data_IF_950794252786
#
_entry.id   IF_950794252786
#
_cell.length_a   1.000
_cell.length_b   1.000
_cell.length_c   1.000
_cell.angle_alpha   90.00
_cell.angle_beta   90.00
_cell.angle_gamma   90.00
#
_symmetry.space_group_name_H-M   'P 1'
#
loop_
_entity.id
_entity.type
_entity.pdbx_description
1 polymer ?
#
# COMPACT_ATOMS: atom_id res chain seq x y z
N UNK A 1 2.06 78.46 -9.01
CA UNK A 1 0.89 77.14 -9.57
C UNK A 1 1.78 76.15 -9.42
N UNK A 2 2.24 74.96 -8.14
CA UNK A 2 2.99 73.72 -9.09
C UNK A 2 2.04 72.66 -8.46
N UNK A 3 2.20 72.04 -9.54
CA UNK A 3 1.16 71.21 -10.00
C UNK A 3 2.01 69.58 -9.81
N UNK A 4 2.00 68.79 -8.43
CA UNK A 4 2.45 68.04 -7.77
C UNK A 4 1.71 66.44 -8.82
N UNK A 5 2.59 65.74 -9.33
CA UNK A 5 1.52 64.71 -9.89
C UNK A 5 2.17 63.48 -9.13
N UNK A 6 1.19 62.80 -8.29
CA UNK A 6 1.29 61.43 -7.77
C UNK A 6 1.70 60.42 -8.55
N UNK A 7 2.81 59.45 -8.23
CA UNK A 7 2.61 58.08 -9.04
C UNK A 7 2.59 57.18 -7.68
N UNK A 8 1.13 56.89 -8.42
CA UNK A 8 1.38 55.17 -7.69
C UNK A 8 1.47 54.17 -8.59
N UNK A 9 2.47 53.68 -7.57
CA UNK A 9 2.97 52.36 -8.19
C UNK A 9 2.33 51.05 -7.32
N UNK A 10 1.96 50.27 -8.67
CA UNK A 10 1.14 49.12 -8.34
C UNK A 10 2.05 48.23 -7.93
N UNK A 11 2.36 47.65 -7.03
CA UNK A 11 3.01 46.70 -6.01
C UNK A 11 2.30 45.46 -6.73
N UNK A 12 2.77 44.47 -7.73
CA UNK A 12 1.96 43.10 -7.76
C UNK A 12 3.39 42.42 -6.79
N UNK A 13 2.02 41.76 -6.37
CA UNK A 13 2.55 40.45 -5.14
C UNK A 13 2.51 38.82 -6.08
N UNK A 14 3.86 38.76 -6.37
CA UNK A 14 4.57 37.63 -7.22
C UNK A 14 3.72 36.38 -6.55
N UNK A 15 2.45 35.47 -6.62
CA UNK A 15 2.74 34.41 -5.67
C UNK A 15 3.07 33.55 -6.42
N UNK A 16 4.44 33.08 -5.55
CA UNK A 16 5.04 31.80 -5.64
C UNK A 16 4.13 30.41 -5.49
N UNK A 17 3.95 29.88 -6.54
CA UNK A 17 3.07 28.51 -6.33
C UNK A 17 4.31 27.18 -5.99
N UNK A 18 4.84 27.09 -5.15
CA UNK A 18 5.45 25.57 -4.78
C UNK A 18 4.96 24.43 -5.12
N UNK A 19 5.76 23.75 -6.09
CA UNK A 19 5.25 22.61 -6.39
C UNK A 19 5.61 21.28 -5.86
N UNK A 20 5.02 21.26 -5.21
CA UNK A 20 5.46 20.27 -4.32
C UNK A 20 5.34 18.82 -5.44
N UNK A 21 6.91 18.74 -5.53
CA UNK A 21 7.55 17.37 -6.34
C UNK A 21 6.98 16.05 -5.62
N UNK A 22 6.27 15.03 -5.64
CA UNK A 22 5.58 14.06 -5.38
C UNK A 22 6.87 13.04 -5.40
N UNK A 23 7.73 12.79 -4.27
CA UNK A 23 9.00 12.00 -3.86
C UNK A 23 8.11 10.15 -3.98
N UNK A 24 8.63 9.32 -5.00
CA UNK A 24 8.37 8.17 -4.63
C UNK A 24 9.19 7.35 -3.59
N UNK A 25 8.22 6.78 -2.65
CA UNK A 25 9.66 6.22 -1.65
C UNK A 25 9.36 4.84 -1.73
N UNK A 26 10.71 4.33 -1.66
CA UNK A 26 10.76 2.66 -1.84
C UNK A 26 11.65 2.20 -0.48
N UNK A 27 11.08 0.79 -0.40
CA UNK A 27 11.42 0.05 1.13
C UNK A 27 11.98 -1.10 0.36
N UNK A 28 13.22 -1.63 0.52
CA UNK A 28 14.14 -2.69 0.05
C UNK A 28 14.27 -3.90 1.08
N UNK A 29 14.17 -2.97 2.23
CA UNK A 29 14.37 -3.85 3.54
C UNK A 29 16.09 -3.99 3.87
N UNK A 30 17.09 -3.37 3.12
CA UNK A 30 18.23 -4.02 3.07
C UNK A 30 18.84 -3.61 4.10
N UNK A 31 18.62 -2.43 4.75
CA UNK A 31 19.12 -1.67 5.72
C UNK A 31 18.69 -1.78 7.13
N UNK A 32 17.63 -2.90 7.25
CA UNK A 32 16.64 -2.58 8.40
C UNK A 32 17.56 -4.23 9.13
N UNK A 33 16.75 -4.46 10.34
CA UNK A 33 17.98 -5.20 10.99
C UNK A 33 17.21 -6.98 11.16
N UNK A 34 17.66 -7.67 10.25
CA UNK A 34 17.31 -8.90 10.60
C UNK A 34 16.53 -9.84 11.30
N UNK A 35 15.21 -10.37 11.35
CA UNK A 35 14.81 -10.85 12.76
C UNK A 35 13.92 -10.06 13.61
N UNK A 36 13.76 -8.64 13.09
CA UNK A 36 12.83 -7.79 13.45
C UNK A 36 11.72 -7.20 12.82
N UNK A 37 10.65 -6.69 12.81
CA UNK A 37 10.08 -6.07 12.11
C UNK A 37 10.92 -4.79 11.86
N UNK A 38 10.42 -3.97 10.44
CA UNK A 38 10.88 -3.33 9.78
C UNK A 38 10.88 -2.09 10.65
N UNK A 39 11.73 -1.11 10.17
CA UNK A 39 11.95 0.56 10.77
C UNK A 39 10.83 1.41 10.53
N UNK A 40 9.82 1.95 11.64
CA UNK A 40 9.28 2.95 11.35
C UNK A 40 7.86 2.55 10.82
N UNK A 41 7.39 1.32 10.94
CA UNK A 41 6.55 0.28 10.26
C UNK A 41 5.82 0.14 11.71
N UNK A 42 4.67 -0.30 11.41
CA UNK A 42 3.66 -0.83 12.69
C UNK A 42 2.68 -1.93 12.10
N UNK A 43 2.51 -3.03 13.09
CA UNK A 43 1.94 -4.59 12.76
C UNK A 43 0.70 -4.32 13.49
N UNK A 44 -0.22 -5.39 12.94
CA UNK A 44 -1.68 -6.34 13.55
C UNK A 44 -2.16 -6.96 12.98
N UNK A 45 -3.23 -7.03 13.44
CA UNK A 45 -3.88 -8.48 13.01
C UNK A 45 -5.68 -7.29 13.59
N UNK A 46 -6.24 -7.65 11.54
CA UNK A 46 -7.51 -7.26 12.39
C UNK A 46 -8.48 -8.95 12.28
N UNK A 47 -9.42 -8.96 13.55
CA UNK A 47 -9.96 -10.00 13.84
C UNK A 47 -9.15 -10.32 14.83
N UNK A 48 -9.58 -12.06 14.79
CA UNK A 48 -8.61 -12.98 15.91
C UNK A 48 -7.19 -13.34 15.37
N UNK A 49 -6.31 -13.91 16.28
CA UNK A 49 -4.59 -14.56 15.92
C UNK A 49 -3.73 -13.42 16.05
N UNK A 50 -3.06 -14.03 15.48
CA UNK A 50 -1.51 -13.57 15.63
C UNK A 50 -0.48 -13.23 14.56
N UNK A 51 -0.02 -12.17 14.39
CA UNK A 51 0.85 -11.75 13.05
C UNK A 51 2.26 -11.96 13.29
N UNK A 52 3.27 -12.48 12.41
CA UNK A 52 4.72 -12.12 12.62
C UNK A 52 5.63 -11.63 11.32
N UNK A 53 5.84 -10.08 11.62
CA UNK A 53 6.40 -9.56 10.69
C UNK A 53 7.90 -9.61 10.96
N UNK A 54 8.66 -10.02 9.97
CA UNK A 54 10.46 -10.04 10.43
C UNK A 54 10.65 -9.92 9.24
N UNK A 55 11.97 -8.82 9.11
CA UNK A 55 12.99 -8.72 7.84
C UNK A 55 13.89 -9.92 8.02
N UNK A 56 13.91 -10.34 6.78
CA UNK A 56 14.70 -12.28 6.48
C UNK A 56 15.80 -12.21 5.52
N UNK A 57 17.03 -12.54 5.60
CA UNK A 57 17.27 -12.61 4.21
C UNK A 57 17.05 -13.77 3.48
N UNK A 58 16.65 -13.29 2.16
CA UNK A 58 15.99 -14.79 0.83
C UNK A 58 16.76 -14.18 -0.37
N UNK A 59 17.64 -15.24 -1.07
CA UNK A 59 18.59 -15.18 -2.47
C UNK A 59 17.78 -14.90 -3.53
N UNK A 60 16.77 -14.98 -3.33
CA UNK A 60 15.69 -15.09 -4.69
C UNK A 60 15.06 -13.49 -4.30
N UNK A 61 15.45 -12.65 -3.77
CA UNK A 61 14.70 -11.49 -4.03
C UNK A 61 15.22 -10.76 -5.45
N UNK A 62 14.05 -9.72 -5.40
CA UNK A 62 14.39 -8.90 -6.10
C UNK A 62 15.66 -7.98 -6.19
N UNK A 63 15.28 -7.20 -4.92
CA UNK A 63 16.50 -6.74 -4.41
C UNK A 63 17.54 -7.35 -2.88
N UNK A 64 18.70 -7.50 -3.32
CA UNK A 64 19.32 -8.04 -2.19
C UNK A 64 19.37 -7.21 -1.46
N UNK A 65 19.56 -7.84 0.68
CA UNK A 65 19.56 -9.26 0.62
C UNK A 65 18.49 -9.34 1.61
N UNK A 66 17.63 -8.66 1.58
CA UNK A 66 16.68 -8.88 2.79
C UNK A 66 15.13 -8.76 2.16
N UNK A 67 14.43 -9.25 2.49
CA UNK A 67 12.82 -9.35 2.73
C UNK A 67 11.97 -9.13 4.05
N UNK A 68 10.90 -8.27 4.25
CA UNK A 68 9.49 -8.70 4.61
C UNK A 68 8.94 -9.49 4.34
N UNK A 69 9.06 -10.58 5.86
CA UNK A 69 7.89 -12.24 5.84
C UNK A 69 7.15 -11.63 6.71
N UNK A 70 5.57 -11.99 6.57
CA UNK A 70 5.00 -12.64 7.43
C UNK A 70 4.60 -14.36 7.83
N UNK A 71 5.07 -14.98 9.03
CA UNK A 71 4.76 -16.11 8.83
C UNK A 71 3.96 -16.84 10.30
N UNK A 72 3.16 -15.43 10.86
CA UNK A 72 2.02 -15.48 11.39
C UNK A 72 0.62 -16.29 11.44
N UNK A 73 0.03 -16.36 11.94
CA UNK A 73 -1.67 -16.84 11.60
C UNK A 73 -2.55 -16.14 12.56
N UNK A 74 -2.95 -15.25 11.41
CA UNK A 74 -4.26 -14.52 12.15
C UNK A 74 -5.53 -14.32 11.21
N UNK A 75 -6.71 -13.80 11.18
CA UNK A 75 -7.74 -13.49 10.32
C UNK A 75 -7.12 -12.59 9.49
N UNK A 76 -6.69 -11.42 9.38
CA UNK A 76 -6.19 -10.55 8.73
C UNK A 76 -4.86 -10.07 9.27
N UNK A 77 -4.08 -10.50 9.00
CA UNK A 77 -2.60 -9.68 9.82
C UNK A 77 -2.23 -8.91 8.64
N UNK A 78 -1.62 -7.81 8.93
CA UNK A 78 -1.03 -5.89 8.44
C UNK A 78 -0.21 -5.73 8.59
N UNK A 79 1.21 -5.15 8.33
CA UNK A 79 2.03 -4.12 8.32
C UNK A 79 2.06 -2.63 7.62
N UNK A 80 1.87 -1.50 7.98
CA UNK A 80 2.31 -0.23 7.39
C UNK A 80 3.29 0.92 7.74
N UNK A 81 3.28 1.96 6.85
CA UNK A 81 4.36 2.63 6.87
C UNK A 81 3.47 3.58 8.22
N UNK A 82 3.90 4.12 9.07
CA UNK A 82 3.52 5.02 9.93
C UNK A 82 3.48 6.75 9.16
N UNK A 83 4.06 6.98 8.86
CA UNK A 83 4.12 8.49 8.50
C UNK A 83 4.15 8.30 6.68
N UNK A 84 3.27 7.56 5.96
CA UNK A 84 2.83 7.50 4.86
C UNK A 84 0.96 7.82 4.30
N UNK A 85 0.89 9.22 4.87
CA UNK A 85 -0.81 9.32 4.76
C UNK A 85 -0.74 9.52 3.03
N UNK A 86 -1.45 9.05 2.94
CA UNK A 86 -1.94 9.49 1.38
C UNK A 86 -2.89 9.50 1.13
N UNK A 87 -4.02 10.52 0.75
CA UNK A 87 -4.89 10.18 -0.17
C UNK A 87 -5.91 9.80 -1.36
N UNK A 88 -4.90 10.29 -2.46
CA UNK A 88 -4.37 9.78 -3.81
C UNK A 88 -3.16 9.65 -4.00
N UNK A 89 -2.97 8.79 -4.91
CA UNK A 89 -1.73 8.35 -5.52
C UNK A 89 -1.38 6.35 -5.71
N UNK A 90 -0.83 5.84 -5.39
CA UNK A 90 -0.27 4.46 -6.16
C UNK A 90 0.81 4.02 -5.11
N UNK A 91 0.18 3.17 -5.32
CA UNK A 91 1.07 1.98 -4.22
C UNK A 91 1.47 0.60 -4.56
N UNK A 92 2.78 0.30 -4.80
CA UNK A 92 3.32 -0.81 -5.66
C UNK A 92 4.08 -2.02 -4.53
N UNK A 93 4.19 -3.45 -4.51
CA UNK A 93 5.29 -4.35 -3.96
C UNK A 93 5.30 -5.62 -4.96
N UNK A 94 6.73 -5.90 -4.78
CA UNK A 94 7.00 -6.89 -4.69
C UNK A 94 6.56 -8.22 -3.90
N UNK A 95 5.73 -9.21 -4.31
CA UNK A 95 5.41 -10.35 -3.19
C UNK A 95 5.39 -11.33 -3.71
N UNK A 96 5.69 -12.82 -2.67
CA UNK A 96 5.94 -14.21 -3.17
C UNK A 96 5.21 -14.88 -2.17
N UNK A 97 4.20 -15.51 -2.73
CA UNK A 97 4.04 -16.52 -1.70
C UNK A 97 3.98 -17.72 -1.73
N UNK A 98 5.00 -18.15 0.05
CA UNK A 98 5.66 -19.60 -0.41
C UNK A 98 4.70 -20.59 0.20
N UNK A 99 3.91 -20.31 0.90
CA UNK A 99 2.74 -21.57 1.64
C UNK A 99 1.61 -21.13 2.61
N UNK A 100 0.65 -21.73 2.67
CA UNK A 100 -0.59 -21.50 3.04
C UNK A 100 -1.41 -22.46 2.96
N UNK A 101 -2.41 -23.49 3.84
CA UNK A 101 -3.03 -24.32 3.19
C UNK A 101 -4.86 -23.60 3.20
N UNK A 102 -4.84 -22.51 4.29
CA UNK A 102 -6.27 -21.94 4.51
C UNK A 102 -5.96 -20.60 3.13
N UNK A 103 -4.73 -20.11 3.24
CA UNK A 103 -4.93 -19.59 2.23
C UNK A 103 -3.06 -19.18 1.68
N UNK A 104 -2.97 -18.18 0.28
CA UNK A 104 -1.95 -17.70 -0.20
C UNK A 104 -1.72 -16.38 -0.12
N UNK A 105 -2.09 -15.88 0.57
CA UNK A 105 -2.04 -14.18 0.04
C UNK A 105 -1.23 -13.06 0.11
N UNK A 106 -1.22 -12.53 -0.38
CA UNK A 106 -0.72 -11.28 -0.53
C UNK A 106 -1.35 -9.96 -1.02
N UNK A 107 -0.82 -9.07 0.00
CA UNK A 107 -2.18 -6.92 -0.60
C UNK A 107 -1.39 -6.23 -0.09
N UNK A 108 -2.16 -5.44 -0.85
CA UNK A 108 -1.65 -3.89 -0.41
C UNK A 108 -2.86 -3.05 0.62
N UNK A 109 -2.69 -2.32 1.55
CA UNK A 109 -3.12 -1.78 2.17
C UNK A 109 -3.38 -0.11 2.16
N UNK A 110 -4.34 0.49 1.83
CA UNK A 110 -4.07 2.18 1.88
C UNK A 110 -5.42 2.54 2.63
N UNK A 111 -5.32 4.05 2.34
CA UNK A 111 -6.46 4.76 3.62
C UNK A 111 -6.64 4.19 4.88
N UNK A 112 -5.48 3.43 5.42
CA UNK A 112 -5.78 3.12 6.47
C UNK A 112 -5.75 3.88 7.38
N UNK A 113 -6.91 3.61 8.30
CA UNK A 113 -7.15 4.72 9.61
C UNK A 113 -6.43 4.26 11.03
N UNK A 114 -6.62 2.73 11.14
CA UNK A 114 -6.71 2.22 11.89
C UNK A 114 -6.73 0.55 11.69
N UNK A 115 -6.51 -0.61 12.55
CA UNK A 115 -6.58 -1.54 12.54
C UNK A 115 -8.09 -2.50 11.78
N UNK A 116 -9.00 -1.54 11.74
CA UNK A 116 -10.45 -1.60 11.37
C UNK A 116 -11.16 -0.99 10.60
N UNK A 117 -10.26 0.05 9.70
CA UNK A 117 -10.98 0.52 8.62
C UNK A 117 -9.82 0.76 7.74
N UNK A 118 -9.99 0.65 6.28
CA UNK A 118 -8.84 0.41 5.35
C UNK A 118 -9.22 -0.34 4.22
N UNK A 119 -8.72 0.46 3.02
CA UNK A 119 -9.09 -0.70 1.94
C UNK A 119 -8.00 -1.90 1.69
N UNK A 120 -8.66 -3.06 1.12
CA UNK A 120 -7.08 -4.03 0.63
C UNK A 120 -7.74 -4.20 -0.37
N UNK A 121 -6.49 -4.49 -1.46
CA UNK A 121 -6.05 -5.31 -3.11
C UNK A 121 -5.62 -6.43 -2.42
N UNK A 122 -6.32 -7.54 -3.03
CA UNK A 122 -5.40 -8.98 -2.56
C UNK A 122 -5.11 -9.63 -4.20
N UNK A 123 -4.04 -9.83 -3.85
CA UNK A 123 -3.37 -11.65 -4.96
C UNK A 123 -3.55 -13.06 -4.46
N UNK A 124 -4.06 -13.62 -4.27
CA UNK A 124 -4.10 -14.99 -3.74
C UNK A 124 -3.77 -16.31 -4.67
N UNK A 125 -2.54 -17.11 -4.44
CA UNK A 125 -1.97 -18.22 -5.36
C UNK A 125 -2.95 -19.43 -5.31
N UNK A 126 -3.37 -19.62 -3.71
CA UNK A 126 -5.01 -20.66 -3.71
C UNK A 126 -5.60 -20.79 -4.19
N UNK A 127 -6.17 -19.51 -4.57
CA UNK A 127 -7.74 -19.05 -5.31
C UNK A 127 -7.30 -18.98 -6.42
N UNK A 128 -6.40 -18.34 -6.91
CA UNK A 128 -6.49 -17.69 -8.40
C UNK A 128 -6.76 -16.40 -8.78
N UNK A 129 -6.87 -15.65 -7.99
CA UNK A 129 -7.82 -14.43 -7.89
C UNK A 129 -6.99 -12.97 -7.75
N UNK A 130 -7.54 -11.70 -8.15
CA UNK A 130 -7.24 -10.43 -7.69
C UNK A 130 -8.50 -10.22 -6.96
N UNK A 131 -8.70 -9.17 -5.99
CA UNK A 131 -10.03 -8.91 -5.32
C UNK A 131 -9.98 -7.50 -4.54
N UNK A 132 -11.21 -6.78 -4.74
CA UNK A 132 -10.73 -5.21 -3.59
C UNK A 132 -11.92 -5.65 -2.34
N UNK A 133 -10.96 -5.20 -1.51
CA UNK A 133 -12.26 -5.39 -0.09
C UNK A 133 -12.36 -3.62 0.50
N UNK A 134 -12.70 -3.50 1.40
CA UNK A 134 -12.96 -2.62 2.08
C UNK A 134 -13.05 -2.89 3.62
N UNK A 135 -12.54 -2.96 4.55
CA UNK A 135 -12.54 -2.94 6.22
C UNK A 135 -13.51 -1.92 6.64
N UNK A 136 -14.45 -2.23 7.41
CA UNK A 136 -15.00 -1.09 8.15
C UNK A 136 -15.44 -1.68 9.26
N UNK A 137 -15.12 -0.80 10.47
CA UNK A 137 -15.05 -1.56 12.01
C UNK A 137 -14.87 -2.90 12.33
N UNK A 138 -13.51 -3.38 11.61
CA UNK A 138 -12.82 -4.66 11.51
C UNK A 138 -13.61 -5.99 10.77
N UNK A 139 -14.63 -5.45 9.69
CA UNK A 139 -15.47 -6.62 9.34
C UNK A 139 -14.73 -6.23 7.80
N UNK A 140 -14.43 -7.25 7.05
CA UNK A 140 -13.87 -7.03 5.59
C UNK A 140 -15.30 -7.58 4.74
N UNK A 141 -15.52 -6.34 3.49
CA UNK A 141 -16.43 -6.38 2.52
C UNK A 141 -15.96 -6.65 1.57
N UNK A 142 -16.31 -7.52 0.25
CA UNK A 142 -16.26 -7.60 -0.72
C UNK A 142 -16.77 -6.37 -1.95
N UNK A 143 -15.85 -5.82 -2.94
CA UNK A 143 -15.93 -4.79 -3.66
C UNK A 143 -16.13 -5.65 -4.99
N UNK A 144 -14.87 -6.67 -5.25
CA UNK A 144 -14.54 -6.80 -6.39
C UNK A 144 -13.66 -8.48 -6.21
N UNK A 145 -14.08 -9.45 -6.68
CA UNK A 145 -13.61 -10.39 -7.22
C UNK A 145 -13.56 -10.67 -8.63
N UNK A 146 -12.30 -11.01 -9.01
CA UNK A 146 -11.59 -11.60 -10.63
C UNK A 146 -10.71 -12.76 -10.38
N UNK A 147 -11.15 -13.56 -11.46
CA UNK A 147 -9.92 -14.61 -11.65
C UNK A 147 -8.99 -14.34 -12.51
N UNK A 148 -7.42 -13.95 -11.92
CA UNK A 148 -6.22 -13.82 -12.24
C UNK A 148 -5.79 -14.98 -11.96
N UNK A 149 -4.90 -15.66 -12.60
CA UNK A 149 -3.40 -16.59 -12.34
C UNK A 149 -2.36 -15.59 -11.51
N UNK A 150 -2.34 -16.45 -10.38
CA UNK A 150 -1.35 -15.98 -8.90
C UNK A 150 -0.43 -17.25 -8.91
N UNK A 151 0.70 -17.88 -9.66
CA UNK A 151 1.65 -18.27 -9.17
C UNK A 151 2.15 -18.65 -7.77
N UNK A 152 1.94 -19.71 -7.26
CA UNK A 152 2.74 -20.17 -5.76
C UNK A 152 4.35 -20.16 -6.18
N UNK A 153 4.91 -19.56 -4.98
CA UNK A 153 6.19 -19.71 -4.74
C UNK A 153 7.10 -19.11 -6.21
N UNK A 154 6.51 -18.02 -6.62
CA UNK A 154 6.87 -16.94 -7.48
C UNK A 154 6.75 -15.70 -7.59
N UNK A 155 7.80 -14.73 -7.77
CA UNK A 155 7.94 -13.26 -7.26
C UNK A 155 6.77 -12.75 -8.19
N UNK A 156 5.59 -12.00 -8.01
CA UNK A 156 4.99 -11.25 -8.72
C UNK A 156 5.09 -9.50 -8.45
N UNK A 157 3.89 -8.66 -9.19
CA UNK A 157 3.87 -7.27 -8.38
C UNK A 157 2.62 -6.74 -8.49
N UNK A 158 2.20 -6.40 -7.28
CA UNK A 158 0.99 -5.92 -7.12
C UNK A 158 0.92 -4.54 -7.38
N UNK A 159 -0.09 -3.70 -7.60
CA UNK A 159 -0.25 -2.17 -7.42
C UNK A 159 -1.74 -1.70 -7.88
N UNK A 160 -1.59 -0.90 -7.15
CA UNK A 160 -3.32 0.07 -6.54
C UNK A 160 -2.61 1.26 -7.12
N UNK A 161 -3.67 2.53 -7.72
CA UNK A 161 -3.72 3.47 -7.91
C UNK A 161 -5.00 3.90 -7.70
N UNK A 162 -5.32 5.01 -7.04
CA UNK A 162 -6.57 5.86 -6.96
C UNK A 162 -6.40 7.05 -6.54
N UNK A 163 -7.21 7.49 -7.01
CA UNK A 163 -7.34 9.26 -7.15
C UNK A 163 -9.34 9.32 -6.70
N UNK A 164 -9.44 10.25 -5.61
CA UNK A 164 -11.37 10.35 -5.16
C UNK A 164 -11.71 8.96 -5.60
N UNK A 165 -12.68 8.93 -5.71
CA UNK A 165 -13.52 7.56 -5.61
C UNK A 165 -12.59 6.35 -6.66
N UNK A 166 -11.78 7.10 -7.66
CA UNK A 166 -11.17 5.85 -8.68
C UNK A 166 -10.51 4.97 -8.16
N UNK A 167 -10.15 3.60 -8.03
CA UNK A 167 -9.68 2.62 -7.96
C UNK A 167 -8.59 1.57 -9.15
N UNK A 168 -7.56 1.37 -9.07
CA UNK A 168 -7.43 0.95 -9.87
C UNK A 168 -6.39 -0.51 -9.45
N UNK A 169 -6.55 -1.67 -10.02
CA UNK A 169 -5.73 -2.64 -8.78
C UNK A 169 -5.25 -3.75 -9.94
N UNK A 170 -4.03 -3.48 -10.63
CA UNK A 170 -2.83 -4.63 -11.26
C UNK A 170 -1.91 -5.71 -10.49
N UNK A 171 -2.12 -6.43 -11.49
CA UNK A 171 -1.18 -7.93 -11.04
C UNK A 171 -0.12 -8.14 -12.26
N UNK A 172 1.08 -7.97 -11.88
CA UNK A 172 2.09 -8.22 -13.17
C UNK A 172 2.43 -7.43 -14.73
N UNK A 173 1.77 -5.94 -14.27
CA UNK A 173 1.54 -5.15 -15.07
C UNK A 173 0.06 -4.76 -15.52
N UNK A 174 -0.72 -5.93 -15.40
CA UNK A 174 -1.86 -6.22 -15.66
C UNK A 174 -3.11 -5.33 -15.41
N UNK A 175 -3.78 -4.95 -15.39
CA UNK A 175 -4.99 -4.08 -14.48
C UNK A 175 -6.03 -5.44 -14.85
N UNK A 176 -6.71 -5.89 -13.35
CA UNK A 176 -7.51 -6.81 -13.42
C UNK A 176 -9.11 -6.33 -12.33
N UNK A 177 -8.73 -4.97 -11.76
CA UNK A 177 -9.68 -4.43 -11.20
C UNK A 177 -9.55 -2.55 -11.41
N UNK A 178 -11.03 -2.00 -12.06
CA UNK A 178 -11.22 -0.87 -12.19
C UNK A 178 -12.75 -0.46 -11.92
N UNK A 179 -12.94 0.08 -10.93
CA UNK A 179 -14.01 0.66 -10.07
C UNK A 179 -14.20 1.79 -9.42
N UNK A 180 -15.32 2.51 -9.38
CA UNK A 180 -15.36 3.74 -8.28
C UNK A 180 -15.89 3.36 -6.81
N UNK A 181 -15.04 3.79 -6.12
CA UNK A 181 -15.66 3.45 -4.31
C UNK A 181 -15.44 4.46 -3.53
N UNK A 182 -16.69 4.57 -2.76
CA UNK A 182 -16.38 5.79 -1.34
C UNK A 182 -16.48 5.85 -0.32
N UNK A 183 -16.40 4.08 0.23
CA UNK A 183 -16.01 3.58 1.54
C UNK A 183 -15.34 3.85 2.38
N UNK A 184 -13.99 4.55 2.16
CA UNK A 184 -13.06 5.33 2.99
C UNK A 184 -12.64 6.43 2.06
N UNK A 185 -12.73 7.38 2.71
CA UNK A 185 -12.46 8.85 1.92
C UNK A 185 -11.17 9.13 3.32
N UNK A 186 -10.68 10.34 2.27
CA UNK A 186 -9.59 11.18 2.83
C UNK A 186 -8.38 9.90 3.15
N UNK A 187 -7.06 11.21 3.54
CA UNK A 187 -5.76 10.50 4.04
C UNK A 187 -5.46 9.30 4.25
N UNK A 188 -4.78 8.54 4.70
CA UNK A 188 -4.71 6.95 5.25
C UNK A 188 -2.90 6.46 5.36
N UNK A 189 -2.30 5.97 5.96
CA UNK A 189 -1.29 5.32 6.30
C UNK A 189 -1.23 4.04 4.70
N UNK A 190 -0.30 3.45 4.31
CA UNK A 190 0.02 2.46 3.49
C UNK A 190 0.94 1.44 3.79
N UNK A 191 0.37 0.21 3.68
CA UNK A 191 1.14 -0.57 3.80
C UNK A 191 0.75 -2.12 3.03
N UNK A 192 1.45 -3.37 3.72
CA UNK A 192 1.03 -4.86 3.14
C UNK A 192 0.14 -5.84 4.29
N UNK A 193 -0.73 -6.78 3.82
CA UNK A 193 -1.38 -7.57 3.84
C UNK A 193 -1.20 -8.95 3.88
N UNK A 194 -1.65 -9.62 4.62
CA UNK A 194 -2.31 -11.38 4.61
C UNK A 194 -3.28 -11.72 4.84
N UNK A 195 -3.48 -13.21 4.54
CA UNK A 195 -4.53 -13.64 5.62
C UNK A 195 -4.59 -15.05 5.72
N UNK A 196 -4.51 -15.15 7.24
CA UNK A 196 -4.89 -16.82 8.03
C UNK A 196 -3.39 -17.47 8.20
N UNK A 197 -3.26 -18.30 7.53
CA UNK A 197 -2.09 -18.68 7.43
C UNK A 197 -0.89 -18.64 6.36
N UNK A 198 -1.03 -17.66 5.49
CA UNK A 198 0.08 -17.25 4.44
C UNK A 198 1.38 -16.40 5.04
N UNK A 199 2.29 -18.07 4.71
CA UNK A 199 3.12 -17.48 4.62
C UNK A 199 3.71 -16.43 3.28
N UNK A 200 4.10 -15.00 3.21
CA UNK A 200 4.40 -14.24 2.01
C UNK A 200 5.68 -13.61 2.45
N UNK A 201 6.45 -13.52 1.21
CA UNK A 201 7.91 -12.91 1.66
C UNK A 201 7.09 -11.48 0.43
N UNK A 202 7.79 -10.02 0.85
CA UNK A 202 7.61 -8.81 0.50
C UNK A 202 9.21 -7.85 0.50
N UNK A 203 8.79 -7.39 -1.09
CA UNK A 203 10.29 -6.81 -1.21
C UNK A 203 9.83 -5.11 -2.30
N UNK A 204 10.59 -4.80 -2.14
CA UNK A 204 10.68 -3.57 -3.35
C UNK A 204 9.25 -2.42 -3.19
N UNK A 205 8.66 -2.41 -1.86
CA UNK A 205 7.55 -1.63 -1.43
C UNK A 205 7.74 -0.08 -1.75
N UNK A 206 6.39 0.04 -2.71
CA UNK A 206 6.78 1.60 -2.92
C UNK A 206 5.78 2.72 -3.12
N UNK A 207 5.56 3.58 -2.89
CA UNK A 207 4.44 4.47 -2.95
C UNK A 207 4.80 5.74 -3.41
N UNK A 208 4.38 6.73 -3.89
CA UNK A 208 4.04 7.58 -4.43
C UNK A 208 2.40 8.42 -4.17
N UNK A 209 2.42 9.43 -3.62
CA UNK A 209 1.35 10.57 -3.50
C UNK A 209 1.35 11.25 -4.31
N UNK A 210 -0.37 11.57 -5.06
CA UNK A 210 -0.36 12.62 -6.29
C UNK A 210 -0.64 13.53 -4.87
N UNK A 211 -0.09 15.27 -5.38
CA UNK A 211 -0.16 16.08 -4.66
C UNK A 211 -1.56 16.58 -5.29
N UNK A 212 -1.97 17.01 -3.97
CA UNK A 212 -4.16 17.76 -4.41
C UNK A 212 -3.10 18.68 -5.54
N UNK A 213 -4.01 18.86 -6.33
CA UNK A 213 -4.47 19.90 -7.52
C UNK A 213 -5.09 21.20 -7.16
#
# INVERSE_FOLDING_TARGET
MNRRTLCVGSAMLGIQLWSTIAMAETFNFDTDTVGKAPAGWIAGVTGHGTHRWSVENDASVPSQPNVLKQSGRGDFPWCVRRDSAMADGHVEVRFKPLSGNEDQAAGIVWRWKDGGNYYVARANALENNVSLYYTNAGRRITIKYVDAPVAGKKWHALRVEFAGTHIRVALDGRTYIEVDDDHIAGPGAVGVWTKADSVTLFDDFAYESQGTR
#
